data_IF_265315302074
#
_entry.id   IF_265315302074
#
_cell.length_a   1.000
_cell.length_b   1.000
_cell.length_c   1.000
_cell.angle_alpha   90.00
_cell.angle_beta   90.00
_cell.angle_gamma   90.00
#
_symmetry.space_group_name_H-M   'P 1'
#
loop_
_entity.id
_entity.type
_entity.pdbx_description
1 polymer ?
#
# COMPACT_ATOMS: atom_id res chain seq x y z
N UNK A 1 17.47 -37.95 -56.65
CA UNK A 1 16.72 -36.80 -57.04
C UNK A 1 15.30 -37.18 -56.61
N UNK A 2 14.47 -36.68 -55.87
CA UNK A 2 12.69 -36.73 -55.53
C UNK A 2 12.35 -38.05 -54.30
N UNK A 3 12.15 -37.75 -53.06
CA UNK A 3 11.10 -37.18 -52.49
C UNK A 3 11.10 -36.90 -51.31
N UNK A 4 11.89 -35.62 -51.36
CA UNK A 4 10.77 -34.52 -49.49
C UNK A 4 9.58 -34.40 -49.54
N UNK A 5 8.91 -34.81 -48.51
CA UNK A 5 7.61 -34.45 -48.03
C UNK A 5 6.58 -35.58 -47.06
N UNK A 6 6.61 -35.42 -45.92
CA UNK A 6 5.64 -36.11 -44.97
C UNK A 6 5.64 -35.10 -43.75
N UNK A 7 4.71 -34.02 -44.12
CA UNK A 7 3.97 -32.79 -43.08
C UNK A 7 3.45 -34.27 -42.07
N UNK A 8 3.70 -33.66 -41.02
CA UNK A 8 2.59 -34.01 -39.83
C UNK A 8 2.59 -32.80 -38.88
N UNK A 9 1.78 -31.84 -39.21
CA UNK A 9 1.35 -30.51 -38.27
C UNK A 9 0.21 -31.37 -37.21
N UNK A 10 0.64 -30.60 -35.86
CA UNK A 10 -0.84 -30.69 -34.79
C UNK A 10 -0.18 -32.58 -33.68
N UNK A 11 0.12 -31.60 -32.51
CA UNK A 11 -0.70 -31.79 -31.22
C UNK A 11 -0.48 -30.27 -30.19
N UNK A 12 -1.48 -29.54 -30.15
CA UNK A 12 -2.02 -28.91 -29.27
C UNK A 12 -2.04 -29.01 -27.67
N UNK A 13 -1.39 -28.09 -26.91
CA UNK A 13 -1.71 -27.76 -25.88
C UNK A 13 -1.74 -26.35 -25.68
N UNK A 14 -2.53 -25.39 -25.93
CA UNK A 14 -2.63 -24.05 -25.53
C UNK A 14 -2.93 -24.23 -23.92
N UNK A 15 -1.90 -23.69 -23.08
CA UNK A 15 -2.12 -23.70 -21.89
C UNK A 15 -3.14 -22.13 -21.45
N UNK A 16 -4.05 -22.08 -22.00
CA UNK A 16 -5.02 -21.15 -21.77
C UNK A 16 -4.70 -20.45 -20.34
N UNK A 17 -4.05 -19.89 -19.97
CA UNK A 17 -3.62 -18.96 -18.59
C UNK A 17 -5.25 -18.40 -17.94
N UNK A 18 -5.34 -19.25 -17.24
CA UNK A 18 -7.28 -18.88 -16.60
C UNK A 18 -6.84 -17.77 -16.51
N UNK A 19 -7.55 -15.93 -16.60
CA UNK A 19 -7.21 -15.09 -16.02
C UNK A 19 -7.92 -15.38 -14.49
N UNK A 20 -7.48 -15.42 -13.38
CA UNK A 20 -7.46 -15.02 -12.43
C UNK A 20 -8.63 -13.72 -11.91
N UNK A 21 -10.05 -13.91 -12.28
CA UNK A 21 -10.56 -12.31 -12.01
C UNK A 21 -10.81 -12.34 -10.34
N UNK A 22 -9.66 -11.87 -9.75
CA UNK A 22 -9.54 -11.20 -8.09
C UNK A 22 -10.48 -10.25 -8.49
N UNK A 23 -11.92 -10.68 -8.00
CA UNK A 23 -12.75 -9.47 -7.59
C UNK A 23 -12.31 -8.75 -6.19
N UNK A 24 -11.26 -8.02 -6.30
CA UNK A 24 -11.06 -6.81 -5.48
C UNK A 24 -11.90 -6.16 -5.15
N UNK A 25 -13.12 -5.79 -4.18
CA UNK A 25 -13.47 -5.02 -3.46
C UNK A 25 -12.87 -4.05 -2.96
N UNK A 26 -12.04 -2.69 -3.95
CA UNK A 26 -11.81 -1.42 -4.09
C UNK A 26 -12.66 -0.48 -2.80
N UNK A 27 -11.97 -0.42 -1.67
CA UNK A 27 -12.96 0.06 -0.45
C UNK A 27 -12.32 1.73 -0.54
N UNK A 28 -13.07 2.70 -1.08
CA UNK A 28 -12.62 4.01 -1.08
C UNK A 28 -13.47 5.05 0.22
N UNK A 29 -12.36 6.11 0.74
CA UNK A 29 -12.60 6.59 2.02
C UNK A 29 -12.30 8.19 1.44
N UNK A 30 -12.75 8.92 1.84
CA UNK A 30 -12.71 10.30 1.92
C UNK A 30 -12.08 11.28 3.40
N UNK A 31 -10.95 11.43 3.80
CA UNK A 31 -10.94 12.09 5.05
C UNK A 31 -10.78 13.34 4.85
N UNK A 32 -11.98 14.14 5.59
CA UNK A 32 -11.36 15.45 5.67
C UNK A 32 -10.87 16.00 6.86
N UNK A 33 -9.91 16.93 6.69
CA UNK A 33 -9.26 16.90 8.41
C UNK A 33 -9.75 19.07 7.74
N UNK A 34 -10.14 19.57 9.51
CA UNK A 34 -10.37 20.55 9.43
C UNK A 34 -9.35 21.56 10.55
N UNK A 35 -8.78 22.58 9.89
CA UNK A 35 -7.89 23.22 11.30
C UNK A 35 -8.93 24.24 11.61
N UNK A 36 -9.22 23.93 13.28
CA UNK A 36 -9.94 24.38 13.94
C UNK A 36 -9.49 25.63 14.89
N UNK A 37 -8.04 26.22 14.44
CA UNK A 37 -7.26 26.61 15.38
C UNK A 37 -7.00 28.16 14.77
N UNK A 38 -6.96 29.50 15.13
CA UNK A 38 -6.86 30.65 14.29
C UNK A 38 -4.98 30.73 14.23
N UNK A 39 -4.54 31.10 13.23
CA UNK A 39 -3.10 31.29 12.78
C UNK A 39 -1.92 30.15 13.47
N UNK A 40 -2.80 28.95 13.55
CA UNK A 40 -1.41 28.02 13.70
C UNK A 40 -1.50 26.77 12.95
N UNK A 41 -0.60 26.71 12.06
CA UNK A 41 -0.44 25.59 11.11
C UNK A 41 -0.57 24.15 11.39
N UNK A 42 -1.16 23.76 10.85
CA UNK A 42 -1.05 22.03 11.08
C UNK A 42 0.04 21.32 10.53
N UNK A 43 1.01 20.30 11.39
CA UNK A 43 1.94 19.55 10.54
C UNK A 43 1.27 18.71 8.81
N UNK A 44 2.18 18.69 7.97
CA UNK A 44 1.74 17.54 6.95
C UNK A 44 0.68 16.31 8.16
N UNK A 45 0.54 15.79 7.35
CA UNK A 45 -0.59 14.91 7.76
C UNK A 45 -0.24 13.45 6.98
N UNK A 46 0.00 12.31 7.90
CA UNK A 46 -0.35 11.05 7.62
C UNK A 46 -1.65 10.21 7.88
N UNK A 47 -2.38 9.62 6.61
CA UNK A 47 -3.32 8.54 6.90
C UNK A 47 -2.81 6.92 6.35
N UNK A 48 -2.77 5.97 6.73
CA UNK A 48 -2.39 4.87 6.65
C UNK A 48 -4.13 4.01 7.47
N UNK A 49 -3.90 2.97 6.41
CA UNK A 49 -4.84 1.97 6.58
C UNK A 49 -4.12 0.49 6.84
N UNK A 50 -4.53 0.24 7.94
CA UNK A 50 -3.72 -1.28 8.89
C UNK A 50 -4.81 -2.51 9.01
N UNK A 51 -3.89 -3.25 9.51
CA UNK A 51 -4.92 -4.54 10.26
C UNK A 51 -5.02 -3.82 11.51
N UNK A 52 -6.20 -5.03 12.00
CA UNK A 52 -6.42 -4.79 13.51
C UNK A 52 -5.31 -5.36 14.34
N UNK A 53 -5.23 -4.70 15.15
CA UNK A 53 -3.76 -4.87 16.39
C UNK A 53 -2.67 -4.06 16.05
N UNK A 54 -2.54 -3.18 14.63
CA UNK A 54 -1.42 -2.17 14.96
C UNK A 54 -2.00 -1.11 15.06
N UNK A 55 -1.38 0.00 16.32
CA UNK A 55 -1.14 0.85 16.74
C UNK A 55 -0.08 2.03 15.78
N UNK A 56 -0.83 3.36 15.68
CA UNK A 56 0.17 3.77 15.34
C UNK A 56 0.96 4.53 16.45
N UNK A 57 0.62 5.27 17.61
CA UNK A 57 1.09 4.96 18.92
C UNK A 57 -0.21 4.47 20.01
N UNK A 58 0.21 4.53 21.45
CA UNK A 58 -0.33 3.96 22.49
C UNK A 58 -0.37 4.99 23.15
N UNK A 59 -0.92 5.68 24.12
CA UNK A 59 -0.86 6.85 25.22
C UNK A 59 0.21 6.44 25.99
N UNK A 60 0.97 6.85 26.49
CA UNK A 60 1.88 6.46 27.66
C UNK A 60 3.29 5.63 27.33
N UNK A 61 2.85 5.28 25.90
CA UNK A 61 4.31 4.31 25.43
C UNK A 61 5.04 5.08 24.50
N UNK A 62 5.83 4.96 24.20
CA UNK A 62 7.08 5.36 23.34
C UNK A 62 6.83 5.28 21.90
N UNK A 63 7.14 6.18 21.38
CA UNK A 63 6.46 6.19 19.68
C UNK A 63 7.85 6.07 19.10
N UNK A 64 7.52 5.28 17.67
CA UNK A 64 8.88 5.45 16.94
C UNK A 64 9.56 6.72 16.41
N UNK A 65 11.01 6.34 15.71
CA UNK A 65 11.89 7.64 15.45
C UNK A 65 11.17 8.41 14.46
N UNK A 66 10.33 7.93 13.29
CA UNK A 66 9.62 8.24 12.55
C UNK A 66 8.27 9.22 12.61
N UNK A 67 7.83 9.06 13.84
CA UNK A 67 6.63 9.43 14.60
C UNK A 67 6.96 10.56 15.35
N UNK A 68 8.02 10.50 16.25
CA UNK A 68 8.96 11.66 17.06
C UNK A 68 9.04 13.03 15.70
N UNK A 69 9.80 12.39 14.57
CA UNK A 69 9.97 13.52 13.67
C UNK A 69 8.93 14.12 13.48
N UNK A 70 7.97 13.63 13.17
CA UNK A 70 6.67 13.95 12.67
C UNK A 70 6.10 15.17 13.72
N UNK A 71 6.22 13.89 15.09
CA UNK A 71 5.29 15.37 16.48
C UNK A 71 6.36 16.65 16.88
N UNK A 72 7.42 16.38 16.57
CA UNK A 72 8.22 17.69 16.90
C UNK A 72 9.05 18.92 16.57
N UNK A 73 9.13 18.06 15.18
CA UNK A 73 9.69 18.75 13.47
C UNK A 73 8.65 18.84 12.52
N UNK A 74 7.47 17.99 12.08
CA UNK A 74 6.47 18.04 11.09
C UNK A 74 7.25 17.27 9.85
N UNK A 75 8.09 16.45 10.28
CA UNK A 75 8.47 15.85 8.67
C UNK A 75 7.47 14.62 8.75
N UNK A 76 6.82 14.11 7.96
CA UNK A 76 6.23 12.81 7.82
C UNK A 76 7.14 11.95 6.85
N UNK A 77 8.05 12.25 6.43
CA UNK A 77 8.77 10.73 5.48
C UNK A 77 9.55 10.37 6.30
N UNK A 78 10.35 10.25 7.36
CA UNK A 78 10.73 8.81 8.04
C UNK A 78 9.44 8.06 8.19
N UNK A 79 8.15 8.82 8.77
CA UNK A 79 7.08 8.02 9.22
C UNK A 79 6.27 6.91 7.90
N UNK A 80 6.45 7.36 6.87
CA UNK A 80 5.55 7.38 5.86
C UNK A 80 6.86 6.38 5.42
N UNK A 81 7.95 6.07 5.17
CA UNK A 81 8.77 5.04 5.20
C UNK A 81 7.99 4.18 6.09
N UNK A 82 8.23 3.96 7.30
CA UNK A 82 8.13 2.97 8.47
C UNK A 82 6.91 2.14 8.09
N UNK A 83 5.64 3.04 8.06
CA UNK A 83 4.67 2.46 7.45
C UNK A 83 4.21 1.46 6.02
N UNK A 84 5.11 2.07 4.92
CA UNK A 84 5.46 1.49 3.82
C UNK A 84 6.03 0.11 4.01
N UNK A 85 6.87 -0.01 4.77
CA UNK A 85 7.24 -1.17 5.19
C UNK A 85 7.14 -1.80 6.36
N UNK A 86 5.84 -1.82 7.12
CA UNK A 86 5.12 -2.86 7.89
C UNK A 86 3.96 -3.32 7.22
N UNK A 87 4.26 -4.78 7.03
CA UNK A 87 3.46 -5.78 6.01
C UNK A 87 1.78 -5.21 7.10
N UNK A 88 1.87 -4.83 7.92
CA UNK A 88 0.17 -4.72 8.45
C UNK A 88 -0.56 -3.54 8.30
N UNK A 89 0.16 -3.15 7.60
CA UNK A 89 0.01 -1.72 6.69
C UNK A 89 -0.61 -1.53 5.26
N UNK A 90 -1.54 -1.65 4.98
CA UNK A 90 -1.88 -2.01 3.14
C UNK A 90 -2.11 -0.92 2.57
N UNK A 91 -1.88 0.68 3.31
CA UNK A 91 -1.72 1.86 2.40
C UNK A 91 -1.02 2.95 3.23
N UNK A 92 -0.37 3.58 2.92
CA UNK A 92 -0.02 5.18 3.41
C UNK A 92 0.36 6.38 2.61
N UNK A 93 -0.12 7.71 2.90
CA UNK A 93 -0.49 8.67 2.27
C UNK A 93 -0.25 9.63 2.87
#
# INVERSE_FOLDING_TARGET
MKNLKLWSSIVTAGLLLTACGDSSSVNSYEVTVENLTYSQPLSPMVVSYHQQGENLFVAGEAVSVGFEKLAEGGDNSDLLLELNANTNVRASV
#
